data_IF_587726467338
#
_entry.id   IF_587726467338
#
_cell.length_a   1.000
_cell.length_b   1.000
_cell.length_c   1.000
_cell.angle_alpha   90.00
_cell.angle_beta   90.00
_cell.angle_gamma   90.00
#
_symmetry.space_group_name_H-M   'P 1'
#
loop_
_entity.id
_entity.type
_entity.pdbx_description
1 polymer ?
#
# COMPACT_ATOMS: atom_id res chain seq x y z
N UNK A 1 21.86 -22.95 15.11
CA UNK A 1 21.97 -21.68 14.17
C UNK A 1 21.08 -21.50 13.88
N UNK A 2 20.14 -19.92 13.94
CA UNK A 2 19.04 -20.01 13.72
C UNK A 2 19.67 -19.23 11.61
N UNK A 3 18.57 -20.13 11.14
CA UNK A 3 18.68 -19.90 9.03
C UNK A 3 19.00 -18.16 9.20
N UNK A 4 19.56 -18.06 8.21
CA UNK A 4 19.74 -16.27 7.87
C UNK A 4 18.29 -16.20 7.42
N UNK A 5 17.16 -15.73 7.76
CA UNK A 5 16.04 -15.40 6.60
C UNK A 5 16.29 -14.47 5.65
N UNK A 6 16.67 -14.51 4.57
CA UNK A 6 17.16 -13.53 3.17
C UNK A 6 16.13 -12.97 2.85
N UNK A 7 16.86 -11.28 2.64
CA UNK A 7 15.34 -10.21 2.94
C UNK A 7 14.86 -10.47 2.00
N UNK A 8 13.47 -10.45 1.83
CA UNK A 8 12.49 -10.73 0.68
C UNK A 8 13.02 -9.81 -0.99
N UNK A 9 14.14 -8.90 -0.73
CA UNK A 9 14.92 -7.78 -1.62
C UNK A 9 15.67 -8.20 -2.11
N UNK A 10 16.54 -9.29 -1.10
CA UNK A 10 17.94 -9.34 -1.45
C UNK A 10 18.88 -9.43 -2.62
N UNK A 11 17.55 -10.21 -3.80
CA UNK A 11 17.66 -9.96 -5.30
C UNK A 11 17.59 -8.96 -5.67
N UNK A 12 16.87 -7.97 -5.49
CA UNK A 12 16.32 -7.26 -6.56
C UNK A 12 17.25 -6.25 -6.47
N UNK A 13 18.84 -6.06 -7.45
CA UNK A 13 19.50 -5.33 -7.52
C UNK A 13 19.80 -4.33 -8.67
N UNK A 14 20.52 -3.06 -9.17
CA UNK A 14 20.31 -2.38 -10.20
C UNK A 14 20.24 -3.14 -11.41
N UNK A 15 20.59 -3.82 -11.49
CA UNK A 15 20.27 -4.23 -12.97
C UNK A 15 19.11 -4.88 -13.40
N UNK A 16 18.71 -5.77 -12.37
CA UNK A 16 17.48 -6.15 -12.29
C UNK A 16 16.27 -4.97 -12.18
N UNK A 17 16.36 -3.97 -11.64
CA UNK A 17 15.65 -2.34 -11.82
C UNK A 17 15.52 -2.36 -13.12
N UNK A 18 16.30 -2.04 -13.72
CA UNK A 18 16.95 -0.90 -15.09
C UNK A 18 15.56 -2.60 -16.16
N UNK A 19 16.04 -3.47 -16.41
CA UNK A 19 15.74 -4.73 -17.02
C UNK A 19 13.97 -5.16 -16.83
N UNK A 20 13.61 -4.65 -15.51
CA UNK A 20 12.33 -4.43 -15.69
C UNK A 20 11.69 -4.04 -16.04
N UNK A 21 12.46 -2.52 -16.37
CA UNK A 21 11.22 -1.36 -17.24
C UNK A 21 11.68 -1.21 -18.53
N UNK A 22 12.64 -2.06 -18.70
CA UNK A 22 13.01 -2.40 -20.01
C UNK A 22 12.14 -3.27 -20.92
N UNK A 23 11.89 -4.29 -19.95
CA UNK A 23 10.89 -5.28 -20.51
C UNK A 23 9.85 -5.05 -20.92
N UNK A 24 9.34 -3.71 -20.46
CA UNK A 24 8.21 -2.88 -20.92
C UNK A 24 8.14 -2.15 -22.33
N UNK A 25 9.31 -1.89 -22.95
CA UNK A 25 9.31 -0.98 -23.68
C UNK A 25 10.24 0.44 -23.43
N UNK A 26 10.75 0.94 -22.18
CA UNK A 26 11.26 1.66 -22.10
C UNK A 26 12.86 1.52 -21.90
N UNK A 27 13.31 3.00 -22.39
CA UNK A 27 15.19 3.03 -22.06
C UNK A 27 15.29 3.60 -21.39
N UNK A 28 15.86 2.75 -20.32
CA UNK A 28 16.58 3.85 -18.89
C UNK A 28 17.91 4.50 -19.69
N UNK A 29 18.09 5.54 -19.00
CA UNK A 29 18.94 6.03 -18.69
C UNK A 29 20.50 5.71 -17.66
N UNK A 30 20.09 4.79 -17.21
CA UNK A 30 21.00 4.16 -15.97
C UNK A 30 20.97 4.64 -14.59
N UNK A 31 20.05 5.90 -14.85
CA UNK A 31 19.67 6.89 -13.65
C UNK A 31 18.75 5.96 -12.54
N UNK A 32 18.36 5.53 -11.35
CA UNK A 32 17.96 5.38 -10.34
C UNK A 32 17.74 6.16 -9.11
N UNK A 33 17.02 6.15 -8.29
CA UNK A 33 16.92 7.04 -6.88
C UNK A 33 16.13 5.92 -6.14
N UNK A 34 16.63 5.37 -4.97
CA UNK A 34 15.67 4.73 -3.87
C UNK A 34 14.88 5.57 -3.59
N UNK A 35 13.31 5.67 -3.12
CA UNK A 35 12.84 6.38 -2.35
C UNK A 35 11.81 5.92 -1.13
N UNK A 36 11.50 6.78 -0.61
CA UNK A 36 11.05 5.84 0.84
C UNK A 36 9.93 5.17 1.27
N UNK A 37 10.24 4.33 1.95
CA UNK A 37 8.73 3.27 1.32
C UNK A 37 9.40 2.05 2.55
N UNK A 38 8.11 1.90 3.23
CA UNK A 38 8.19 0.84 4.66
C UNK A 38 8.43 -0.58 4.05
N UNK A 39 7.09 -1.16 2.97
CA UNK A 39 7.15 -2.22 2.89
C UNK A 39 7.21 -3.05 1.49
N UNK A 40 7.31 -2.16 0.83
CA UNK A 40 7.54 -2.04 -0.30
C UNK A 40 8.90 -1.65 -1.19
N UNK A 41 9.45 -1.86 -2.40
CA UNK A 41 10.80 -1.28 -2.45
C UNK A 41 10.38 -0.12 -3.68
N UNK A 42 10.67 1.11 -3.62
CA UNK A 42 10.28 2.42 -4.78
C UNK A 42 11.60 2.98 -5.11
N UNK A 43 11.33 2.28 -6.82
CA UNK A 43 12.67 3.55 -6.95
C UNK A 43 12.15 4.43 -8.45
N UNK A 44 12.52 5.95 -8.23
CA UNK A 44 12.38 6.98 -9.33
C UNK A 44 13.83 5.85 -10.76
N UNK A 45 13.32 5.90 -12.01
CA UNK A 45 14.13 5.31 -12.66
C UNK A 45 14.02 6.29 -13.58
N UNK A 46 15.04 6.95 -14.36
CA UNK A 46 15.68 7.78 -14.74
C UNK A 46 15.37 6.71 -16.96
N UNK A 47 14.15 7.50 -17.82
CA UNK A 47 14.10 6.85 -19.27
C UNK A 47 14.83 8.05 -19.97
N UNK A 48 14.85 7.32 -20.86
CA UNK A 48 15.88 8.29 -21.95
C UNK A 48 14.65 9.41 -22.51
N UNK A 49 14.69 10.36 -22.87
CA UNK A 49 13.99 11.54 -23.64
C UNK A 49 12.92 11.93 -23.28
N UNK A 50 12.66 11.00 -21.77
CA UNK A 50 11.52 11.48 -20.92
C UNK A 50 10.98 11.89 -19.83
N UNK A 51 10.34 11.79 -19.10
CA UNK A 51 10.39 12.27 -17.87
C UNK A 51 10.69 10.84 -17.16
N UNK A 52 11.09 10.90 -15.76
CA UNK A 52 11.27 9.25 -15.38
C UNK A 52 10.09 8.97 -14.26
N UNK A 53 10.11 7.32 -14.42
CA UNK A 53 8.71 6.38 -14.34
C UNK A 53 9.41 6.42 -12.26
N UNK A 54 8.33 5.77 -12.01
CA UNK A 54 8.36 5.43 -10.69
C UNK A 54 7.73 3.95 -10.60
N UNK A 55 8.89 2.99 -10.02
CA UNK A 55 8.66 1.88 -10.11
C UNK A 55 8.50 0.97 -8.72
N UNK A 56 6.91 0.39 -8.41
CA UNK A 56 7.00 -0.39 -6.78
C UNK A 56 6.82 -1.15 -7.30
N UNK A 57 8.28 -2.08 -6.44
CA UNK A 57 8.14 -3.86 -6.13
C UNK A 57 7.47 -3.75 -4.97
N UNK A 58 6.87 -4.62 -4.82
CA UNK A 58 5.68 -5.33 -3.78
C UNK A 58 6.27 -6.80 -3.39
N UNK A 59 6.60 -6.11 -1.82
CA UNK A 59 6.84 -7.24 -1.32
C UNK A 59 6.26 -8.95 -1.70
N UNK A 60 7.39 -9.94 -1.71
CA UNK A 60 7.12 -11.08 -1.96
C UNK A 60 6.66 -11.76 -1.00
N UNK A 61 5.30 -12.41 -1.37
CA UNK A 61 4.45 -13.46 -0.94
C UNK A 61 3.30 -12.49 0.58
N UNK A 62 3.54 -10.86 0.24
CA UNK A 62 3.00 -9.96 0.86
C UNK A 62 0.94 -10.14 0.84
N UNK A 63 1.09 -9.55 -0.52
CA UNK A 63 -0.01 -9.26 -1.32
C UNK A 63 -0.47 -10.76 -2.33
N UNK A 64 -1.48 -11.32 -2.75
CA UNK A 64 -1.61 -11.50 -3.82
C UNK A 64 -2.20 -10.91 -5.07
N UNK A 65 -2.03 -11.68 -5.95
CA UNK A 65 -1.96 -10.88 -7.14
C UNK A 65 -3.41 -9.85 -7.27
N UNK A 66 -4.56 -10.64 -7.29
CA UNK A 66 -5.98 -10.26 -6.72
C UNK A 66 -6.07 -8.60 -6.25
N UNK A 67 -5.30 -9.20 -5.35
CA UNK A 67 -5.38 -8.21 -3.88
C UNK A 67 -4.56 -6.82 -4.32
N UNK A 68 -3.49 -6.60 -5.24
CA UNK A 68 -3.03 -5.58 -6.00
C UNK A 68 -4.01 -5.38 -6.90
N UNK A 69 -4.05 -5.52 -7.99
CA UNK A 69 -4.93 -5.44 -9.36
C UNK A 69 -6.24 -5.03 -8.32
N UNK A 70 -7.26 -5.29 -7.42
CA UNK A 70 -8.07 -4.55 -6.75
C UNK A 70 -8.17 -3.23 -6.44
N UNK A 71 -6.52 -3.06 -5.58
CA UNK A 71 -6.02 -1.77 -5.36
C UNK A 71 -6.12 -0.47 -6.41
N UNK A 72 -5.54 -1.19 -7.73
CA UNK A 72 -5.26 -0.68 -8.78
C UNK A 72 -6.15 -0.05 -9.72
N UNK A 73 -7.45 -0.82 -9.56
CA UNK A 73 -8.73 -0.57 -10.14
C UNK A 73 -9.08 0.56 -9.08
N UNK A 74 -9.44 0.49 -8.03
CA UNK A 74 -9.80 1.14 -7.20
C UNK A 74 -9.19 2.65 -7.54
N UNK A 75 -7.94 3.04 -7.61
CA UNK A 75 -7.08 4.04 -8.22
C UNK A 75 -7.60 4.37 -9.36
N UNK A 76 -7.75 3.93 -10.64
CA UNK A 76 -8.66 3.97 -11.64
C UNK A 76 -10.25 4.32 -11.09
N UNK A 77 -11.03 4.40 -10.73
CA UNK A 77 -11.98 4.48 -10.37
C UNK A 77 -12.46 6.03 -9.57
N UNK A 78 -10.79 6.40 -8.66
CA UNK A 78 -10.69 7.62 -8.09
C UNK A 78 -10.52 8.46 -9.36
N UNK A 79 -9.77 8.25 -9.91
CA UNK A 79 -9.24 9.17 -11.04
C UNK A 79 -10.51 9.39 -12.69
N UNK A 80 -11.41 8.38 -12.54
CA UNK A 80 -12.58 8.76 -13.18
C UNK A 80 -13.31 9.69 -12.68
N UNK A 81 -13.58 9.41 -11.47
CA UNK A 81 -14.00 10.93 -10.54
C UNK A 81 -13.45 11.99 -10.40
N UNK A 82 -12.52 12.25 -11.20
CA UNK A 82 -11.63 13.26 -11.51
C UNK A 82 -10.90 13.93 -9.71
N UNK A 83 -10.07 12.74 -9.23
CA UNK A 83 -9.93 13.28 -7.92
C UNK A 83 -8.27 12.56 -8.35
N UNK A 84 -7.41 13.75 -7.64
CA UNK A 84 -6.10 13.94 -8.09
C UNK A 84 -5.18 12.84 -7.48
N UNK A 85 -5.18 11.78 -7.88
CA UNK A 85 -4.42 10.34 -7.42
C UNK A 85 -3.42 9.96 -9.16
N UNK A 86 -2.33 9.30 -8.17
CA UNK A 86 -1.33 8.23 -9.38
C UNK A 86 -2.00 7.43 -10.03
N UNK A 87 -2.33 7.05 -10.78
CA UNK A 87 -2.40 5.30 -11.15
C UNK A 87 -1.31 4.83 -11.69
N UNK A 88 -1.67 3.80 -11.51
CA UNK A 88 -0.65 2.38 -12.39
C UNK A 88 -0.25 3.09 -13.61
N UNK A 89 0.47 2.80 -14.25
CA UNK A 89 0.76 2.81 -15.85
C UNK A 89 0.26 1.46 -16.35
N UNK A 90 -0.75 1.59 -17.80
CA UNK A 90 -1.40 0.27 -18.35
C UNK A 90 -0.36 0.24 -19.31
N UNK A 91 0.51 -0.98 -19.29
CA UNK A 91 0.94 -1.32 -20.47
C UNK A 91 -0.05 -1.55 -21.78
N UNK A 92 0.68 -1.64 -23.19
CA UNK A 92 0.19 -2.01 -24.26
C UNK A 92 -1.00 -2.75 -24.36
N UNK A 93 -0.88 -3.88 -23.47
CA UNK A 93 -2.13 -5.35 -23.44
C UNK A 93 -2.99 -4.92 -22.39
N UNK A 94 -2.94 -3.38 -21.56
CA UNK A 94 -4.00 -2.81 -20.54
C UNK A 94 -3.56 -3.17 -19.15
N UNK A 95 -2.56 -4.35 -18.95
CA UNK A 95 -2.09 -4.41 -17.67
C UNK A 95 -1.59 -3.51 -16.78
N UNK A 96 -1.70 -3.40 -15.54
CA UNK A 96 -0.94 -2.22 -14.67
C UNK A 96 -0.41 -3.08 -13.78
N UNK A 97 -0.19 -4.56 -13.58
CA UNK A 97 0.39 -4.94 -12.73
C UNK A 97 1.64 -6.15 -13.96
N UNK A 98 2.57 -6.13 -13.66
CA UNK A 98 4.25 -6.74 -14.45
C UNK A 98 4.98 -7.80 -13.36
N UNK A 99 5.28 -8.53 -13.83
CA UNK A 99 6.23 -9.39 -13.47
C UNK A 99 7.32 -9.48 -14.42
N UNK A 100 8.94 -9.29 -13.51
CA UNK A 100 10.13 -9.67 -14.25
C UNK A 100 11.32 -10.42 -13.19
N UNK A 101 11.36 -11.66 -13.44
CA UNK A 101 12.17 -12.56 -12.38
C UNK A 101 11.55 -12.74 -11.53
N UNK A 102 11.66 -12.69 -10.10
CA UNK A 102 10.60 -13.34 -9.23
C UNK A 102 9.91 -11.63 -8.65
N UNK A 103 9.73 -11.08 -9.26
CA UNK A 103 9.62 -9.63 -8.71
C UNK A 103 8.00 -9.22 -9.41
N UNK A 104 6.64 -8.88 -8.36
CA UNK A 104 6.02 -7.99 -9.04
C UNK A 104 5.89 -7.03 -9.14
N UNK A 105 5.89 -5.92 -10.16
CA UNK A 105 5.96 -4.53 -10.21
C UNK A 105 5.25 -3.66 -10.86
N UNK A 106 4.47 -2.49 -10.37
CA UNK A 106 3.90 -1.77 -11.10
C UNK A 106 4.43 -0.46 -11.61
N UNK A 107 4.06 0.57 -12.74
CA UNK A 107 4.90 2.00 -13.07
C UNK A 107 3.90 2.80 -12.55
N UNK A 108 4.41 3.94 -12.46
CA UNK A 108 3.47 5.62 -12.33
C UNK A 108 4.42 6.34 -12.70
N UNK A 109 3.78 6.92 -13.20
CA UNK A 109 4.35 8.49 -14.06
C UNK A 109 4.73 9.27 -12.51
N UNK A 110 5.35 9.84 -12.77
CA UNK A 110 6.52 11.02 -11.79
C UNK A 110 5.22 12.23 -11.38
N UNK A 111 4.92 12.33 -10.66
CA UNK A 111 4.05 13.52 -10.16
C UNK A 111 4.93 14.34 -9.25
N UNK A 112 5.46 15.72 -9.24
CA UNK A 112 6.02 16.28 -8.22
C UNK A 112 4.91 16.89 -7.15
N UNK A 113 5.35 17.00 -6.12
CA UNK A 113 4.46 17.61 -5.14
C UNK A 113 5.30 18.29 -3.62
N UNK A 114 4.48 18.90 -3.04
CA UNK A 114 5.55 19.08 -1.66
C UNK A 114 3.98 18.45 -0.33
N UNK A 115 4.53 18.31 0.67
CA UNK A 115 3.63 17.59 1.73
C UNK A 115 3.04 19.35 1.90
N UNK A 116 1.88 18.58 2.58
CA UNK A 116 0.75 20.51 3.20
C UNK A 116 1.68 20.37 4.39
N UNK A 117 1.27 21.53 4.72
CA UNK A 117 1.37 22.24 5.92
C UNK A 117 0.76 22.34 6.91
N UNK A 118 0.31 21.03 7.97
CA UNK A 118 -0.61 20.61 8.65
C UNK A 118 -1.23 21.69 9.78
N UNK A 119 -0.64 22.80 9.65
CA UNK A 119 -0.75 23.80 10.49
C UNK A 119 -1.92 25.02 9.78
N UNK A 120 -1.47 24.52 8.58
CA UNK A 120 -2.47 25.73 7.28
C UNK A 120 -4.26 25.09 7.89
N UNK A 121 -5.09 25.46 8.25
CA UNK A 121 -6.62 25.19 8.34
C UNK A 121 -7.16 25.08 6.73
N UNK A 122 -6.53 25.58 5.74
CA UNK A 122 -7.22 25.60 4.62
C UNK A 122 -6.40 24.41 3.61
N UNK A 123 -5.43 24.29 4.00
CA UNK A 123 -4.68 22.68 3.68
C UNK A 123 -5.51 21.36 4.21
N UNK A 124 -5.86 21.47 5.56
CA UNK A 124 -6.62 20.39 6.37
C UNK A 124 -8.02 20.16 5.87
N UNK A 125 -8.66 21.76 5.79
CA UNK A 125 -10.45 21.77 4.66
C UNK A 125 -9.81 21.19 3.36
N UNK A 126 -9.05 20.81 2.75
CA UNK A 126 -8.56 20.61 1.08
C UNK A 126 -8.66 19.00 1.70
N UNK A 127 -7.45 18.74 2.55
CA UNK A 127 -7.52 17.24 2.76
C UNK A 127 -8.63 16.50 3.23
N UNK A 128 -9.32 16.82 4.17
CA UNK A 128 -10.78 16.48 4.38
C UNK A 128 -12.07 16.65 3.31
N UNK A 129 -11.58 17.68 2.87
CA UNK A 129 -12.63 17.21 1.00
C UNK A 129 -12.42 16.04 0.23
N UNK A 130 -11.16 15.71 0.29
CA UNK A 130 -10.54 14.87 -0.64
C UNK A 130 -10.55 13.41 0.41
N UNK A 131 -10.20 13.02 1.48
CA UNK A 131 -10.39 11.81 2.26
C UNK A 131 -12.17 11.88 2.49
N UNK A 132 -12.94 12.61 2.37
CA UNK A 132 -14.56 12.89 2.11
C UNK A 132 -15.01 12.48 0.67
N UNK A 133 -14.70 12.57 -0.29
CA UNK A 133 -15.13 11.86 -1.29
C UNK A 133 -14.34 10.44 -1.96
N UNK A 134 -12.83 9.89 -1.26
CA UNK A 134 -12.25 9.12 -1.57
C UNK A 134 -13.10 7.91 -0.29
N UNK A 135 -14.21 8.35 0.34
CA UNK A 135 -14.86 7.93 1.53
C UNK A 135 -16.21 7.43 0.62
N UNK A 136 -16.68 8.13 0.16
CA UNK A 136 -17.62 8.58 -0.92
C UNK A 136 -17.88 7.12 -1.97
N UNK A 137 -17.09 7.17 -2.93
CA UNK A 137 -16.52 6.52 -3.41
C UNK A 137 -16.61 5.06 -2.93
N UNK A 138 -15.28 4.55 -2.30
CA UNK A 138 -15.26 3.69 -1.44
C UNK A 138 -16.25 3.14 -0.53
N UNK A 139 -17.04 3.61 -0.56
CA UNK A 139 -18.56 3.32 0.23
C UNK A 139 -19.54 2.40 -0.91
N UNK A 140 -19.46 2.56 -1.98
CA UNK A 140 -20.51 2.05 -3.12
C UNK A 140 -20.62 0.95 -3.17
N UNK A 141 -19.02 0.01 -3.12
CA UNK A 141 -19.03 -1.63 -3.41
C UNK A 141 -17.98 -2.26 -2.16
N UNK A 142 -17.97 -3.08 -1.63
CA UNK A 142 -16.63 -3.66 -1.09
C UNK A 142 -15.49 -4.43 -1.72
N UNK A 143 -14.63 -4.82 -1.15
CA UNK A 143 -13.58 -5.41 -2.28
C UNK A 143 -13.60 -6.73 -1.83
N UNK A 144 -13.48 -7.09 -3.24
CA UNK A 144 -13.16 -9.12 -2.88
C UNK A 144 -12.15 -9.62 -2.91
N UNK A 145 -10.94 -9.21 -2.59
CA UNK A 145 -9.51 -10.15 -2.40
C UNK A 145 -8.84 -9.19 -1.37
N UNK A 146 -9.01 -8.16 -1.16
CA UNK A 146 -8.54 -7.41 -0.15
C UNK A 146 -9.10 -7.42 1.28
N UNK A 147 -8.35 -7.47 2.44
CA UNK A 147 -8.66 -7.45 3.76
C UNK A 147 -10.14 -6.83 4.45
N UNK A 148 -10.67 -6.75 4.93
CA UNK A 148 -11.61 -5.62 5.42
C UNK A 148 -11.55 -5.44 6.73
N UNK A 149 -11.04 -3.82 7.12
CA UNK A 149 -10.90 -3.06 8.08
C UNK A 149 -11.74 -3.80 9.17
N UNK A 150 -11.39 -4.80 10.14
CA UNK A 150 -11.98 -5.58 10.86
C UNK A 150 -11.51 -5.87 12.30
N UNK A 151 -12.47 -5.71 13.13
CA UNK A 151 -12.14 -5.64 14.97
C UNK A 151 -11.29 -7.48 14.88
N UNK A 152 -11.79 -8.19 14.09
CA UNK A 152 -11.19 -9.72 14.14
C UNK A 152 -9.75 -9.90 13.63
N UNK A 153 -9.33 -9.04 12.47
CA UNK A 153 -7.85 -9.47 11.56
C UNK A 153 -7.10 -8.60 12.17
N UNK A 154 -7.49 -7.26 12.40
CA UNK A 154 -7.02 -6.09 13.34
C UNK A 154 -6.99 -6.11 14.47
N UNK A 155 -7.74 -6.88 15.18
CA UNK A 155 -7.54 -6.46 16.79
C UNK A 155 -7.67 -7.80 17.30
N UNK A 156 -8.70 -8.65 17.25
CA UNK A 156 -8.79 -9.93 17.96
C UNK A 156 -7.21 -10.64 17.66
N UNK A 157 -7.39 -11.11 16.23
CA UNK A 157 -5.93 -12.20 15.83
C UNK A 157 -4.63 -11.21 15.78
N UNK A 158 -4.20 -10.00 16.28
CA UNK A 158 -3.51 -9.29 15.81
C UNK A 158 -3.20 -9.66 18.13
N UNK A 159 -4.18 -9.01 19.12
CA UNK A 159 -3.76 -9.49 20.24
C UNK A 159 -3.55 -10.91 20.55
N UNK A 160 -3.91 -11.67 20.60
CA UNK A 160 -3.85 -13.45 20.08
C UNK A 160 -2.35 -12.76 20.57
N UNK A 161 -1.99 -13.18 19.07
CA UNK A 161 -0.33 -13.29 18.59
C UNK A 161 0.37 -12.88 19.47
N UNK A 162 0.04 -11.52 20.12
CA UNK A 162 1.16 -10.32 20.77
C UNK A 162 1.06 -10.90 22.07
N UNK A 163 -0.02 -11.49 22.66
CA UNK A 163 -0.15 -11.79 24.11
C UNK A 163 0.66 -13.07 24.26
N UNK A 164 0.73 -13.61 23.46
CA UNK A 164 1.35 -14.89 23.69
C UNK A 164 2.32 -15.49 23.27
N UNK A 165 3.12 -14.34 22.34
CA UNK A 165 4.41 -14.53 22.06
C UNK A 165 5.35 -13.38 22.40
N UNK A 166 5.22 -12.35 22.60
CA UNK A 166 5.36 -10.83 22.74
C UNK A 166 5.33 -10.35 23.93
N UNK A 167 4.24 -10.38 24.89
CA UNK A 167 4.18 -9.96 25.83
C UNK A 167 4.79 -10.70 27.46
N UNK A 168 5.71 -9.79 28.14
CA UNK A 168 6.27 -10.65 29.34
C UNK A 168 5.03 -11.40 30.30
N UNK A 169 4.98 -12.23 30.79
CA UNK A 169 4.47 -13.32 31.93
C UNK A 169 3.65 -12.07 32.85
N UNK A 170 4.89 -11.22 33.71
CA UNK A 170 4.39 -10.28 34.40
C UNK A 170 3.71 -9.36 34.35
N UNK A 171 3.90 -8.47 32.55
CA UNK A 171 3.07 -7.49 32.20
C UNK A 171 1.76 -8.05 31.51
N UNK A 172 1.59 -9.27 31.13
CA UNK A 172 0.37 -9.80 30.50
C UNK A 172 -1.09 -9.82 31.42
N UNK A 173 -1.14 -9.65 32.23
CA UNK A 173 -2.52 -9.15 33.09
C UNK A 173 -2.70 -7.88 32.98
N UNK A 174 -2.05 -6.61 33.04
CA UNK A 174 -1.66 -5.35 32.76
C UNK A 174 -2.27 -5.04 31.06
N UNK A 175 -1.47 -6.14 30.03
CA UNK A 175 -1.83 -5.82 28.98
C UNK A 175 -2.98 -5.80 28.26
N UNK A 176 -3.68 -7.48 28.81
CA UNK A 176 -5.08 -8.33 28.49
C UNK A 176 -5.85 -7.37 28.85
N UNK A 177 -5.87 -6.47 30.42
CA UNK A 177 -7.12 -6.01 30.71
C UNK A 177 -7.56 -4.30 29.75
N UNK A 178 -6.20 -3.96 29.49
CA UNK A 178 -6.36 -2.85 28.47
C UNK A 178 -6.60 -3.22 27.04
N UNK A 179 -6.27 -4.26 26.48
CA UNK A 179 -6.23 -4.50 25.33
C UNK A 179 -7.82 -5.10 24.94
N UNK A 180 -8.37 -5.64 25.71
CA UNK A 180 -9.72 -6.35 25.80
C UNK A 180 -10.73 -4.78 25.94
N UNK A 181 -10.80 -4.28 26.60
CA UNK A 181 -11.57 -3.47 26.90
C UNK A 181 -11.14 -2.22 25.52
N UNK A 182 -10.22 -1.92 25.06
CA UNK A 182 -10.20 -1.24 24.00
C UNK A 182 -10.86 -1.62 22.92
N UNK A 183 -10.12 -3.41 22.49
CA UNK A 183 -11.29 -4.65 21.67
C UNK A 183 -12.68 -3.91 21.38
N UNK A 184 -13.06 -3.96 22.74
CA UNK A 184 -14.65 -4.38 23.03
C UNK A 184 -15.33 -2.73 22.59
N UNK A 185 -14.51 -1.50 22.95
CA UNK A 185 -14.73 -0.79 22.56
C UNK A 185 -15.39 -0.40 21.08
N UNK A 186 -14.25 -0.76 19.89
CA UNK A 186 -13.91 -0.85 18.93
C UNK A 186 -14.85 -1.13 18.15
N UNK A 187 -15.22 -2.26 18.91
CA UNK A 187 -16.55 -3.46 18.31
C UNK A 187 -17.88 -2.92 18.19
N UNK A 188 -18.43 -2.27 19.48
CA UNK A 188 -19.37 -1.37 20.18
C UNK A 188 -19.64 -0.17 18.52
N UNK A 189 -18.05 0.51 18.79
CA UNK A 189 -18.20 1.39 17.44
C UNK A 189 -18.03 0.57 16.26
N UNK A 190 -17.80 0.35 15.45
CA UNK A 190 -18.23 -1.05 14.34
C UNK A 190 -19.39 -1.04 14.25
N UNK A 191 -20.51 -1.44 14.96
CA UNK A 191 -21.46 -2.42 15.15
C UNK A 191 -22.21 -0.78 14.82
N UNK A 192 -22.17 0.37 15.57
CA UNK A 192 -23.17 1.81 15.72
C UNK A 192 -23.08 2.60 14.13
N UNK A 193 -21.56 2.32 13.75
CA UNK A 193 -21.09 2.72 12.55
C UNK A 193 -21.73 2.07 10.74
N UNK A 194 -21.86 0.94 11.07
CA UNK A 194 -21.97 -0.21 10.53
C UNK A 194 -20.84 -0.76 9.62
N UNK A 195 -20.91 -1.29 8.38
CA UNK A 195 -20.13 -2.04 7.29
C UNK A 195 -18.99 -0.81 7.02
N UNK A 196 -17.63 -1.12 7.08
CA UNK A 196 -16.73 -0.39 6.59
C UNK A 196 -16.73 -1.05 5.04
N UNK A 197 -16.51 -0.19 4.25
CA UNK A 197 -16.21 -0.57 2.48
C UNK A 197 -14.96 -0.27 2.22
N UNK A 198 -13.97 -0.54 0.96
CA UNK A 198 -13.02 0.27 0.48
C UNK A 198 -12.44 1.29 1.06
N UNK A 199 -12.35 1.36 2.49
CA UNK A 199 -11.85 2.75 3.11
C UNK A 199 -10.25 2.34 3.90
#
# INVERSE_FOLDING_TARGET
MPDSHSHPFDSLGPDLLIDSVESLGFVSDGRFLALNSYENRVYQIGIEDKTPMIAKFYRPGRWSREQILEEHEFCYELLEQELPVVVPWRNPQGGSLNTYADFTFALYERKGGRAPELDNLDNLFILGRLMGRIHGIGATKPFKHRPQLDSQGFGWDSYKLISEQFIPKELRPAYDSLALDILKKIEQILEDYGQINRI
#
